data_IF_213521268704
#
_entry.id   IF_213521268704
#
_cell.length_a   1.000
_cell.length_b   1.000
_cell.length_c   1.000
_cell.angle_alpha   90.00
_cell.angle_beta   90.00
_cell.angle_gamma   90.00
#
_symmetry.space_group_name_H-M   'P 1'
#
loop_
_entity.id
_entity.type
_entity.pdbx_description
1 polymer ?
#
# COMPACT_ATOMS: atom_id res chain seq x y z
N UNK A 1 -0.51 -29.06 46.62
CA UNK A 1 -0.79 -27.72 46.68
C UNK A 1 0.00 -26.28 45.96
N UNK A 2 1.50 -26.19 47.40
CA UNK A 2 2.23 -25.41 46.51
C UNK A 2 3.10 -25.83 45.03
N UNK A 3 3.40 -27.00 44.72
CA UNK A 3 4.01 -27.38 43.90
C UNK A 3 3.21 -27.03 42.62
N UNK A 4 1.76 -26.91 42.86
CA UNK A 4 0.51 -27.28 41.77
C UNK A 4 0.64 -25.90 41.79
N UNK A 5 0.87 -25.14 42.51
CA UNK A 5 0.19 -23.83 42.26
C UNK A 5 1.92 -23.04 41.41
N UNK A 6 2.50 -23.23 41.84
CA UNK A 6 3.94 -22.85 41.17
C UNK A 6 3.62 -23.32 40.04
N UNK A 7 3.35 -24.62 39.24
CA UNK A 7 3.47 -24.83 38.16
C UNK A 7 2.40 -24.32 37.17
N UNK A 8 1.33 -24.13 37.78
CA UNK A 8 0.24 -23.42 37.10
C UNK A 8 0.49 -21.67 36.99
N UNK A 9 0.92 -20.72 37.84
CA UNK A 9 1.46 -19.51 37.68
C UNK A 9 2.83 -19.62 36.72
N UNK A 10 3.91 -20.61 36.40
CA UNK A 10 4.80 -20.78 35.37
C UNK A 10 4.06 -20.86 33.68
N UNK A 11 3.17 -21.71 33.64
CA UNK A 11 2.44 -21.85 32.70
C UNK A 11 1.52 -20.83 32.15
N UNK A 12 0.98 -19.83 33.31
CA UNK A 12 0.20 -18.45 32.63
C UNK A 12 1.25 -17.34 32.37
N UNK A 13 2.71 -17.37 32.99
CA UNK A 13 3.80 -16.45 32.57
C UNK A 13 3.91 -16.99 31.14
N UNK A 14 4.43 -18.09 30.68
CA UNK A 14 4.56 -18.82 29.59
C UNK A 14 3.38 -18.20 28.38
N UNK A 15 2.37 -18.91 28.63
CA UNK A 15 1.12 -18.22 27.87
C UNK A 15 1.12 -16.85 27.48
N UNK A 16 1.44 -15.91 28.58
CA UNK A 16 0.95 -14.21 29.34
C UNK A 16 2.39 -13.71 27.81
N UNK A 17 3.70 -14.47 27.67
CA UNK A 17 4.87 -13.90 27.03
C UNK A 17 4.71 -14.32 25.88
N UNK A 18 4.02 -15.00 25.45
CA UNK A 18 3.96 -15.89 23.99
C UNK A 18 3.07 -14.77 23.45
N UNK A 19 1.52 -14.37 24.27
CA UNK A 19 0.90 -13.68 23.62
C UNK A 19 0.97 -12.09 23.30
N UNK A 20 1.97 -11.82 24.03
CA UNK A 20 2.25 -10.54 24.27
C UNK A 20 3.89 -10.13 22.68
N UNK A 21 4.56 -11.19 22.68
CA UNK A 21 5.56 -11.35 21.53
C UNK A 21 4.41 -11.38 20.36
N UNK A 22 3.76 -12.20 20.31
CA UNK A 22 2.71 -11.96 18.96
C UNK A 22 2.46 -11.47 18.81
N UNK A 23 1.67 -10.59 19.62
CA UNK A 23 0.70 -9.18 19.50
C UNK A 23 2.11 -8.13 19.22
N UNK A 24 2.73 -8.04 19.70
CA UNK A 24 4.23 -6.92 19.44
C UNK A 24 5.04 -6.93 18.65
N UNK A 25 4.97 -8.05 17.76
CA UNK A 25 6.35 -8.35 16.56
C UNK A 25 4.99 -8.22 15.14
N UNK A 26 4.12 -9.17 15.56
CA UNK A 26 3.04 -8.82 14.42
C UNK A 26 2.73 -7.35 14.07
N UNK A 27 2.77 -6.48 14.59
CA UNK A 27 1.67 -4.84 14.67
C UNK A 27 3.17 -4.23 14.39
N UNK A 28 4.63 -4.73 14.53
CA UNK A 28 5.66 -4.11 14.35
C UNK A 28 6.17 -4.86 13.09
N UNK A 29 6.31 -5.87 12.23
CA UNK A 29 6.44 -5.95 11.41
C UNK A 29 5.59 -5.88 9.96
N UNK A 30 4.11 -5.69 10.46
CA UNK A 30 3.33 -5.27 9.48
C UNK A 30 3.22 -3.38 9.02
N UNK A 31 3.58 -2.58 10.14
CA UNK A 31 4.13 -1.72 10.46
C UNK A 31 4.96 -1.38 9.36
N UNK A 32 6.06 -2.10 9.77
CA UNK A 32 7.34 -1.90 8.78
C UNK A 32 7.60 -2.06 6.92
N UNK A 33 6.70 -3.64 6.88
CA UNK A 33 5.90 -3.71 5.53
C UNK A 33 5.49 -2.15 4.93
N UNK A 34 4.29 -2.15 5.59
CA UNK A 34 3.72 -0.95 5.17
C UNK A 34 4.30 0.22 4.76
N UNK A 35 5.41 0.71 5.52
CA UNK A 35 6.18 1.85 5.43
C UNK A 35 7.06 1.78 4.43
N UNK A 36 7.24 0.40 4.22
CA UNK A 36 8.72 0.29 3.07
C UNK A 36 7.42 0.35 1.90
N UNK A 37 6.57 -0.50 1.70
CA UNK A 37 5.41 -0.13 0.68
C UNK A 37 5.34 1.38 0.47
N UNK A 38 5.04 1.99 1.43
CA UNK A 38 4.64 3.46 1.28
C UNK A 38 5.69 4.26 0.79
N UNK A 39 7.02 3.84 0.90
CA UNK A 39 8.02 4.95 0.39
C UNK A 39 8.06 4.22 -0.40
N UNK A 40 8.77 2.88 -1.14
CA UNK A 40 8.58 2.59 -2.64
C UNK A 40 7.79 3.04 -3.15
N UNK A 41 6.14 3.24 -2.97
CA UNK A 41 4.96 3.94 -3.69
C UNK A 41 5.41 5.29 -4.07
N UNK A 42 5.31 5.71 -3.05
CA UNK A 42 5.99 7.18 -3.04
C UNK A 42 7.12 7.43 -4.25
N UNK A 43 8.08 7.16 -3.98
CA UNK A 43 9.48 6.99 -4.68
C UNK A 43 8.71 7.03 -6.54
N UNK A 44 8.31 5.84 -6.24
CA UNK A 44 7.56 5.25 -7.89
C UNK A 44 6.64 6.63 -8.08
N UNK A 45 5.76 6.82 -7.62
CA UNK A 45 4.79 8.43 -7.77
C UNK A 45 5.51 9.67 -8.21
N UNK A 46 6.51 9.72 -7.10
CA UNK A 46 7.47 11.09 -7.61
C UNK A 46 8.13 11.20 -8.95
N UNK A 47 8.66 9.49 -8.98
CA UNK A 47 9.23 9.57 -10.72
C UNK A 47 8.48 9.58 -11.62
N UNK A 48 7.03 9.09 -11.99
CA UNK A 48 5.60 9.07 -12.53
C UNK A 48 5.72 10.33 -12.77
N UNK A 49 5.81 11.04 -11.75
CA UNK A 49 4.69 13.24 -12.13
C UNK A 49 5.86 13.49 -12.72
N UNK A 50 7.16 13.27 -12.61
CA UNK A 50 8.25 13.93 -12.73
C UNK A 50 8.48 13.70 -14.32
N UNK A 51 8.07 12.34 -14.35
CA UNK A 51 8.16 12.00 -16.10
C UNK A 51 7.04 12.36 -17.09
N UNK A 52 6.06 12.64 -16.77
CA UNK A 52 4.43 13.21 -16.99
C UNK A 52 4.89 14.82 -16.95
N UNK A 53 5.50 15.23 -17.12
CA UNK A 53 6.18 17.06 -17.00
C UNK A 53 5.30 17.55 -15.83
N UNK A 54 5.07 17.27 -14.67
CA UNK A 54 4.90 17.81 -13.86
C UNK A 54 5.73 18.41 -12.89
N UNK A 55 6.33 20.05 -13.22
CA UNK A 55 7.18 20.84 -12.34
C UNK A 55 6.16 21.13 -11.15
N UNK A 56 5.35 19.84 -10.36
CA UNK A 56 5.21 20.18 -9.31
C UNK A 56 6.22 20.96 -8.43
N UNK A 57 6.03 21.99 -7.59
CA UNK A 57 6.67 23.12 -6.68
C UNK A 57 7.10 21.94 -5.37
N UNK A 58 6.46 21.38 -4.70
CA UNK A 58 6.36 19.82 -3.90
C UNK A 58 5.86 18.83 -4.38
N UNK A 59 5.96 17.75 -3.79
CA UNK A 59 5.36 16.28 -4.03
C UNK A 59 4.54 16.40 -3.14
N UNK A 60 3.10 15.78 -3.79
CA UNK A 60 2.01 15.63 -2.99
C UNK A 60 2.10 14.41 -1.50
N UNK A 61 1.85 14.66 -0.63
CA UNK A 61 1.68 13.78 0.31
C UNK A 61 0.92 12.96 0.16
N UNK A 62 1.27 11.29 0.35
CA UNK A 62 0.96 10.10 0.18
C UNK A 62 -0.14 10.00 1.24
N UNK A 63 -1.29 9.59 1.52
CA UNK A 63 -2.24 9.06 2.42
C UNK A 63 -2.71 7.41 2.15
N UNK A 64 -2.09 6.32 3.55
CA UNK A 64 -2.57 5.09 3.22
C UNK A 64 -4.08 4.60 3.37
N UNK A 65 -5.02 4.33 2.03
CA UNK A 65 -6.12 4.22 1.76
C UNK A 65 -6.41 2.70 2.48
N UNK A 66 -5.92 1.81 3.17
CA UNK A 66 -5.92 0.58 3.34
C UNK A 66 -6.29 0.43 4.91
N UNK A 67 -6.84 1.46 5.39
CA UNK A 67 -7.79 1.26 6.97
C UNK A 67 -9.32 0.87 6.42
N UNK A 68 -9.84 0.71 5.04
CA UNK A 68 -11.11 0.53 4.52
C UNK A 68 -11.37 -0.85 4.10
N UNK A 69 -10.01 -1.17 3.71
CA UNK A 69 -10.22 -2.38 2.86
C UNK A 69 -9.36 -3.56 3.54
N UNK A 70 -8.80 -3.60 4.78
CA UNK A 70 -8.42 -4.69 5.55
C UNK A 70 -7.18 -4.83 5.28
N UNK A 71 -6.81 -5.76 6.67
CA UNK A 71 -5.28 -5.94 7.18
C UNK A 71 -3.88 -6.15 6.24
N UNK A 72 -3.46 -5.28 5.61
CA UNK A 72 -2.38 -5.81 4.71
C UNK A 72 -2.44 -5.59 3.42
N UNK A 73 -3.59 -5.02 3.19
CA UNK A 73 -3.64 -4.12 1.85
C UNK A 73 -2.47 -2.92 1.77
N UNK A 74 -2.14 -2.55 0.51
CA UNK A 74 -0.69 -1.74 0.27
C UNK A 74 -1.39 -0.76 -1.01
N UNK A 75 -2.08 -0.47 -0.79
CA UNK A 75 -3.07 0.39 -1.92
C UNK A 75 -2.82 2.32 -0.65
N UNK A 76 -2.36 3.10 -1.47
CA UNK A 76 -2.14 4.32 -1.26
C UNK A 76 -2.17 5.54 -2.30
N UNK A 77 -3.08 6.60 -1.51
CA UNK A 77 -4.05 7.62 -2.10
C UNK A 77 -2.91 8.50 -2.56
N UNK A 78 -3.00 9.37 -3.12
CA UNK A 78 -2.60 10.72 -3.93
C UNK A 78 -2.98 12.00 -4.34
N UNK A 79 -3.37 13.06 -3.25
CA UNK A 79 -4.15 14.13 -4.09
C UNK A 79 -3.08 15.39 -4.87
N UNK A 80 -3.94 15.53 -5.47
CA UNK A 80 -3.15 16.47 -6.83
C UNK A 80 -4.07 17.71 -6.89
N UNK A 81 -3.45 18.92 -7.03
CA UNK A 81 -4.43 20.18 -7.49
C UNK A 81 -4.79 20.03 -8.91
N UNK A 82 -5.62 19.76 -9.63
CA UNK A 82 -6.39 19.40 -10.41
C UNK A 82 -5.78 20.36 -11.81
N UNK A 83 -6.17 21.90 -11.50
CA UNK A 83 -5.32 22.85 -12.32
C UNK A 83 -4.22 22.73 -12.79
N UNK A 84 -3.43 22.16 -11.90
CA UNK A 84 -1.65 21.76 -12.50
C UNK A 84 -1.46 20.80 -13.25
N UNK A 85 -2.65 19.69 -13.43
CA UNK A 85 -2.41 18.11 -14.05
C UNK A 85 -3.41 18.01 -15.49
N UNK A 86 -4.01 18.84 -15.71
CA UNK A 86 -4.62 18.76 -16.80
C UNK A 86 -4.15 17.62 -17.95
N UNK A 87 -2.97 17.68 -18.67
CA UNK A 87 -2.79 17.08 -19.33
C UNK A 87 -2.13 15.25 -18.80
N UNK A 88 -2.52 14.68 -17.47
CA UNK A 88 -2.11 13.88 -16.86
C UNK A 88 -3.05 13.00 -17.09
N UNK A 89 -2.54 11.73 -17.79
CA UNK A 89 -3.52 10.59 -17.92
C UNK A 89 -3.39 8.98 -17.20
N UNK A 90 -4.05 8.42 -16.63
CA UNK A 90 -4.03 7.13 -15.90
C UNK A 90 -3.24 6.25 -16.21
N UNK A 91 -3.26 5.97 -17.36
CA UNK A 91 -2.34 5.16 -17.95
C UNK A 91 -0.98 5.73 -18.24
N UNK A 92 -0.53 6.87 -18.49
CA UNK A 92 0.58 7.39 -18.71
C UNK A 92 1.48 7.25 -16.97
N UNK A 93 0.91 7.43 -15.77
CA UNK A 93 1.04 7.72 -14.74
C UNK A 93 1.67 5.65 -14.28
N UNK A 94 0.70 5.18 -14.65
CA UNK A 94 0.69 3.78 -14.27
C UNK A 94 2.02 2.88 -15.14
N UNK A 95 1.64 3.23 -16.69
CA UNK A 95 3.05 3.12 -17.30
C UNK A 95 4.45 3.62 -16.50
N UNK A 96 4.65 4.71 -15.99
CA UNK A 96 6.03 5.13 -15.81
C UNK A 96 6.35 4.52 -14.01
N UNK A 97 5.21 4.18 -13.61
CA UNK A 97 5.16 3.57 -11.82
C UNK A 97 6.06 2.07 -12.12
N UNK A 98 5.56 1.51 -13.16
CA UNK A 98 5.99 0.15 -13.59
C UNK A 98 7.53 -0.08 -14.08
N UNK A 99 7.44 1.07 -15.06
CA UNK A 99 8.68 1.25 -15.80
C UNK A 99 10.11 1.91 -14.31
N UNK A 100 9.53 2.43 -13.41
CA UNK A 100 10.16 2.54 -12.28
C UNK A 100 10.25 1.30 -11.49
N UNK A 101 9.35 0.77 -11.42
CA UNK A 101 9.56 -0.46 -10.60
C UNK A 101 10.79 -1.81 -11.19
N UNK A 102 10.61 -1.66 -12.45
CA UNK A 102 11.18 -2.45 -13.42
C UNK A 102 13.11 -1.75 -12.97
N UNK A 103 13.55 -0.67 -13.32
CA UNK A 103 14.34 0.39 -13.12
C UNK A 103 14.90 -0.22 -12.05
N UNK A 104 13.89 -0.30 -11.20
CA UNK A 104 14.77 -0.31 -9.02
C UNK A 104 14.71 -1.95 -9.03
N UNK A 105 14.42 -2.68 -9.46
CA UNK A 105 14.19 -3.68 -9.39
C UNK A 105 12.93 -4.23 -8.01
N UNK A 106 12.21 -3.70 -8.39
CA UNK A 106 11.33 -3.95 -6.97
C UNK A 106 10.46 -5.17 -7.02
N UNK A 107 10.42 -6.01 -5.73
CA UNK A 107 9.96 -6.90 -5.66
C UNK A 107 8.64 -6.93 -5.37
N UNK A 108 8.09 -7.92 -6.26
CA UNK A 108 6.65 -8.15 -6.41
C UNK A 108 6.14 -9.38 -6.01
N UNK A 109 4.13 -9.83 -6.05
CA UNK A 109 4.16 -11.05 -5.70
C UNK A 109 4.42 -11.86 -6.83
N UNK A 110 5.25 -12.95 -7.30
CA UNK A 110 5.22 -13.48 -8.71
C UNK A 110 4.30 -13.84 -9.78
N UNK A 111 3.08 -14.08 -9.21
CA UNK A 111 1.85 -14.21 -9.79
C UNK A 111 1.22 -12.76 -10.54
N UNK A 112 1.46 -11.76 -10.35
CA UNK A 112 1.00 -10.31 -10.55
C UNK A 112 1.83 -10.20 -11.59
N UNK A 113 1.20 -9.28 -12.84
CA UNK A 113 1.62 -9.39 -14.32
C UNK A 113 2.25 -7.48 -13.99
N UNK A 114 1.86 -7.35 -13.10
CA UNK A 114 2.32 -5.47 -12.68
C UNK A 114 2.75 -5.53 -11.44
N UNK A 115 3.57 -4.60 -11.16
CA UNK A 115 4.11 -4.40 -9.66
C UNK A 115 3.05 -3.18 -9.00
N UNK A 116 2.69 -2.21 -9.92
CA UNK A 116 1.86 -1.06 -9.20
C UNK A 116 0.75 -1.12 -10.33
N UNK A 117 -0.35 -0.99 -9.71
CA UNK A 117 -1.35 -1.07 -10.37
C UNK A 117 -2.68 0.65 -9.89
N UNK A 118 -3.33 1.31 -10.59
CA UNK A 118 -3.37 2.87 -10.50
C UNK A 118 -4.48 1.88 -10.24
N UNK A 119 -5.85 2.07 -9.30
CA UNK A 119 -6.85 1.20 -8.87
C UNK A 119 -7.99 2.48 -9.01
N UNK A 120 -7.95 3.74 -8.78
CA UNK A 120 -8.58 4.45 -8.93
C UNK A 120 -8.17 6.24 -9.13
N UNK A 121 -9.01 6.72 -10.04
CA UNK A 121 -8.74 8.10 -10.55
C UNK A 121 -9.70 8.73 -11.08
N UNK A 122 -10.26 9.79 -9.83
CA UNK A 122 -11.34 11.16 -10.08
C UNK A 122 -11.04 12.22 -9.39
N UNK A 123 -11.43 13.11 -10.54
CA UNK A 123 -11.55 14.69 -9.50
C UNK A 123 -12.61 15.06 -8.68
N UNK A 124 -12.36 15.57 -7.42
CA UNK A 124 -13.03 16.12 -6.46
C UNK A 124 -12.91 17.19 -6.13
N UNK A 125 -13.68 18.70 -6.10
CA UNK A 125 -13.15 19.72 -5.59
C UNK A 125 -11.94 20.40 -5.91
N UNK A 126 -11.53 20.08 -6.99
CA UNK A 126 -10.21 20.64 -8.15
C UNK A 126 -9.14 19.82 -7.18
N UNK A 127 -9.72 19.04 -7.16
CA UNK A 127 -8.56 17.62 -6.39
C UNK A 127 -8.65 16.35 -7.15
N UNK A 128 -7.26 16.34 -7.96
CA UNK A 128 -7.24 14.68 -8.43
C UNK A 128 -6.72 13.94 -7.27
N UNK A 129 -7.42 12.48 -7.50
CA UNK A 129 -7.42 11.86 -6.10
C UNK A 129 -7.06 10.53 -7.02
N UNK A 130 -5.92 9.81 -6.89
CA UNK A 130 -4.75 8.53 -7.42
C UNK A 130 -4.64 7.37 -6.46
N UNK A 131 -5.02 6.48 -6.69
CA UNK A 131 -4.69 5.31 -5.44
C UNK A 131 -4.48 4.38 -6.31
N UNK A 132 -2.93 3.87 -6.02
CA UNK A 132 -2.27 2.83 -6.62
C UNK A 132 -1.26 1.80 -5.38
N UNK A 133 -2.00 0.44 -5.81
CA UNK A 133 -2.20 -0.37 -5.35
C UNK A 133 -0.04 -0.78 -5.44
N UNK A 134 0.43 -1.60 -4.64
CA UNK A 134 1.72 -2.35 -4.57
C UNK A 134 0.96 -3.61 -4.43
N UNK A 135 0.96 -4.34 -5.71
CA UNK A 135 1.14 -5.85 -5.43
C UNK A 135 2.85 -7.08 -5.03
N UNK A 136 2.52 -6.54 -3.94
CA UNK A 136 3.67 -7.16 -3.13
C UNK A 136 3.46 -8.45 -2.49
N UNK A 137 2.17 -8.50 -2.17
CA UNK A 137 1.32 -9.58 -1.33
C UNK A 137 0.04 -9.72 -1.87
N UNK A 138 -0.26 -11.18 -1.69
CA UNK A 138 -2.05 -11.74 -1.90
C UNK A 138 -2.84 -10.89 -1.42
N UNK A 139 -3.02 -10.40 -0.60
CA UNK A 139 -4.32 -9.12 0.17
C UNK A 139 -4.14 -8.65 -0.84
N UNK A 140 -3.36 -7.74 -0.90
CA UNK A 140 -3.23 -6.58 -2.26
C UNK A 140 -3.78 -6.71 -3.71
N UNK A 141 -3.25 -8.48 -4.08
CA UNK A 141 -3.91 -9.00 -5.41
C UNK A 141 -5.60 -9.34 -5.04
N UNK A 142 -5.77 -9.51 -4.37
CA UNK A 142 -6.79 -10.18 -4.21
C UNK A 142 -8.35 -8.92 -4.02
N UNK A 143 -7.58 -7.56 -3.09
CA UNK A 143 -8.11 -6.28 -3.50
C UNK A 143 -8.22 -5.68 -4.69
N UNK A 144 -7.40 -5.31 -5.85
CA UNK A 144 -7.32 -5.44 -6.78
C UNK A 144 -8.44 -5.81 -7.77
N UNK A 145 -8.06 -7.79 -7.90
CA UNK A 145 -9.12 -8.25 -8.56
C UNK A 145 -10.34 -8.08 -7.79
N UNK A 146 -11.05 -7.83 -6.78
CA UNK A 146 -12.17 -7.44 -6.67
C UNK A 146 -12.92 -5.90 -6.83
N UNK A 147 -12.19 -5.13 -6.73
CA UNK A 147 -12.43 -3.41 -7.66
C UNK A 147 -12.27 -4.00 -9.20
N UNK A 148 -11.95 -4.79 -9.71
CA UNK A 148 -12.41 -4.93 -11.32
C UNK A 148 -13.44 -5.46 -11.73
N UNK A 149 -14.04 -6.67 -10.86
CA UNK A 149 -14.87 -7.57 -10.80
C UNK A 149 -16.09 -6.57 -10.31
N UNK A 150 -15.84 -5.15 -9.86
CA UNK A 150 -16.87 -4.40 -9.06
C UNK A 150 -16.81 -3.38 -10.50
N UNK A 151 -16.70 -3.26 -10.81
CA UNK A 151 -16.05 -2.00 -12.16
C UNK A 151 -16.65 -2.59 -13.71
N UNK A 152 -16.82 -4.20 -13.63
CA UNK A 152 -17.20 -5.16 -14.75
C UNK A 152 -19.16 -4.99 -14.37
N UNK A 153 -19.29 -4.86 -13.94
CA UNK A 153 -21.02 -5.14 -12.78
C UNK A 153 -21.42 -3.79 -13.51
N UNK A 154 -20.56 -2.79 -13.52
CA UNK A 154 -21.88 -1.63 -13.54
C UNK A 154 -21.43 -1.16 -15.09
#
# INVERSE_FOLDING_TARGET
>A
MRLFIMILVSAIIVIAIYLLIHRTMINRATLMLRRQAQAATDAAMAYALKQNLLQLPSMPESQLVADVWGKGVLAFEYTLKAKKVTELKEKDVEMALNAYAKEKHLDHLPAAAKTFVVTDWWTYEQMLHIDVAYIYNEATREYVMDLHKLNQNN
#
